data_IF_976210095860
#
_entry.id   IF_976210095860
#
_cell.length_a   1.000
_cell.length_b   1.000
_cell.length_c   1.000
_cell.angle_alpha   90.00
_cell.angle_beta   90.00
_cell.angle_gamma   90.00
#
_symmetry.space_group_name_H-M   'P 1'
#
loop_
_entity.id
_entity.type
_entity.pdbx_description
1 polymer ?
#
# COMPACT_ATOMS: atom_id res chain seq x y z
N UNK A 1 14.26 7.55 4.91
CA UNK A 1 13.39 8.26 4.51
C UNK A 1 13.60 9.12 2.55
N UNK A 2 14.62 9.52 3.07
CA UNK A 2 15.30 10.81 2.12
C UNK A 2 15.84 9.15 0.65
N UNK A 3 16.29 8.33 1.10
CA UNK A 3 16.72 6.92 -0.01
C UNK A 3 15.26 6.33 -0.88
N UNK A 4 14.17 6.78 -0.34
CA UNK A 4 12.91 6.33 -0.93
C UNK A 4 12.23 7.57 -2.32
N UNK A 5 12.89 8.67 -1.86
CA UNK A 5 12.68 9.31 -2.90
C UNK A 5 14.01 9.72 -4.15
N UNK A 6 13.46 10.34 -5.01
CA UNK A 6 14.25 10.50 -6.04
C UNK A 6 15.20 11.58 -5.55
N UNK A 7 16.69 12.14 -6.32
CA UNK A 7 17.51 12.91 -5.73
C UNK A 7 17.20 14.35 -5.31
N UNK A 8 16.07 14.69 -6.20
CA UNK A 8 15.57 16.72 -6.10
C UNK A 8 14.27 16.16 -5.20
N UNK A 9 14.21 15.29 -4.70
CA UNK A 9 12.76 15.54 -4.32
C UNK A 9 12.94 14.80 -2.38
N UNK A 10 13.79 15.07 -1.89
CA UNK A 10 14.49 14.91 -0.26
C UNK A 10 13.42 15.15 0.15
N UNK A 11 12.83 14.77 1.36
CA UNK A 11 11.84 15.64 2.06
C UNK A 11 12.17 15.84 3.47
N UNK A 12 13.55 15.16 3.47
CA UNK A 12 14.33 15.58 5.12
C UNK A 12 15.99 16.46 4.90
N UNK A 13 15.97 17.59 5.37
CA UNK A 13 17.25 18.20 5.11
C UNK A 13 17.94 17.16 6.44
N UNK A 14 18.91 16.81 6.02
CA UNK A 14 20.28 15.95 6.94
C UNK A 14 21.33 17.37 7.02
N UNK A 15 21.49 18.00 9.07
CA UNK A 15 22.42 18.20 8.79
C UNK A 15 23.74 18.15 8.97
N UNK A 16 24.97 18.92 8.05
CA UNK A 16 26.34 17.92 8.59
C UNK A 16 27.11 17.72 9.33
N UNK A 17 26.51 18.51 10.32
CA UNK A 17 26.60 17.90 11.99
C UNK A 17 25.31 18.19 13.07
N UNK A 18 25.45 16.34 13.47
CA UNK A 18 24.29 16.42 14.33
C UNK A 18 24.30 17.60 15.31
N UNK A 19 22.61 17.45 15.34
CA UNK A 19 22.13 18.82 16.59
C UNK A 19 22.36 18.26 17.50
N UNK A 20 22.89 19.18 18.63
CA UNK A 20 23.04 19.20 20.03
C UNK A 20 22.34 19.68 21.10
N UNK A 21 21.23 20.73 20.29
CA UNK A 21 20.35 20.99 20.87
C UNK A 21 19.18 20.15 20.95
N UNK A 22 18.25 19.61 21.81
CA UNK A 22 17.49 18.97 22.00
C UNK A 22 15.71 19.31 21.11
N UNK A 23 15.66 20.64 21.02
CA UNK A 23 14.35 20.79 19.97
C UNK A 23 14.97 20.19 18.78
N UNK A 24 16.04 20.81 18.21
CA UNK A 24 16.36 19.88 16.81
C UNK A 24 16.54 18.98 16.70
N UNK A 25 17.24 18.39 17.65
CA UNK A 25 17.13 16.29 17.64
C UNK A 25 15.28 15.99 17.21
N UNK A 26 14.75 16.61 18.24
CA UNK A 26 13.23 16.14 18.00
C UNK A 26 12.48 16.54 16.96
N UNK A 27 13.05 18.05 16.41
CA UNK A 27 12.42 18.33 15.04
C UNK A 27 12.85 17.12 13.78
N UNK A 28 14.27 17.11 14.15
CA UNK A 28 14.57 16.23 13.09
C UNK A 28 13.79 14.63 12.80
N UNK A 29 13.35 14.34 13.97
CA UNK A 29 12.84 13.30 14.48
C UNK A 29 10.88 13.69 14.03
N UNK A 30 10.57 14.89 14.14
CA UNK A 30 9.02 15.30 13.52
C UNK A 30 9.02 14.92 12.09
N UNK A 31 10.44 15.69 11.23
CA UNK A 31 10.85 15.85 9.98
C UNK A 31 10.49 14.66 9.31
N UNK A 32 10.97 13.35 9.76
CA UNK A 32 10.86 11.98 9.48
C UNK A 32 9.72 11.27 9.23
N UNK A 33 8.86 11.60 10.69
CA UNK A 33 7.79 11.63 10.47
C UNK A 33 6.73 11.66 9.49
N UNK A 34 6.99 13.14 9.29
CA UNK A 34 5.56 13.47 8.65
C UNK A 34 6.34 12.96 6.87
N UNK A 35 7.64 12.74 6.55
CA UNK A 35 7.94 12.25 5.28
C UNK A 35 7.51 10.74 5.29
N UNK A 36 7.37 10.27 6.41
CA UNK A 36 6.87 8.61 6.34
C UNK A 36 4.96 8.70 6.19
N UNK A 37 4.89 9.40 6.82
CA UNK A 37 3.39 9.71 6.80
C UNK A 37 2.83 10.51 4.72
N UNK A 38 3.71 11.17 4.38
CA UNK A 38 3.50 11.28 3.34
C UNK A 38 4.17 10.29 1.89
N UNK A 39 4.89 9.34 2.57
CA UNK A 39 5.13 8.34 1.92
C UNK A 39 4.39 7.13 2.03
N UNK A 40 3.39 7.49 2.59
CA UNK A 40 2.03 6.35 3.08
C UNK A 40 1.78 5.39 4.04
N UNK A 41 2.71 5.64 4.94
CA UNK A 41 2.65 4.87 6.31
C UNK A 41 1.14 5.13 6.72
N UNK A 42 0.61 4.19 7.48
CA UNK A 42 -0.72 4.83 7.83
C UNK A 42 -0.64 5.72 9.39
N UNK A 43 -1.08 6.47 10.17
CA UNK A 43 -0.90 7.16 10.43
C UNK A 43 -0.90 6.44 12.33
N UNK A 44 -1.82 5.31 12.33
CA UNK A 44 -1.76 4.72 13.46
C UNK A 44 -0.50 3.87 13.09
N UNK A 45 0.17 3.63 12.48
CA UNK A 45 1.78 3.11 12.04
C UNK A 45 2.91 3.89 12.87
N UNK A 46 2.36 5.13 12.83
CA UNK A 46 3.83 5.93 12.70
C UNK A 46 4.41 6.55 14.19
N UNK A 47 4.83 5.98 14.62
CA UNK A 47 5.25 6.65 16.58
C UNK A 47 5.22 8.06 16.61
N UNK A 48 5.67 8.16 18.00
CA UNK A 48 5.70 9.79 18.43
C UNK A 48 7.26 10.33 19.07
N UNK A 49 7.93 11.66 18.87
CA UNK A 49 8.74 11.70 19.18
C UNK A 49 9.56 11.41 20.22
N UNK A 50 8.80 11.69 21.28
CA UNK A 50 9.20 10.88 22.94
C UNK A 50 9.35 9.47 22.46
N UNK A 51 8.80 8.30 21.79
CA UNK A 51 9.11 7.62 21.78
C UNK A 51 10.49 6.94 21.36
N UNK A 52 10.61 7.87 20.63
CA UNK A 52 12.29 7.18 19.87
C UNK A 52 13.38 8.49 20.87
N UNK A 53 12.54 9.05 20.94
CA UNK A 53 14.13 10.46 21.92
C UNK A 53 14.32 10.13 23.40
N UNK A 54 13.10 9.68 24.04
CA UNK A 54 13.33 9.24 25.20
C UNK A 54 13.20 7.79 25.47
N UNK A 55 13.29 7.16 23.91
CA UNK A 55 13.09 5.61 23.98
C UNK A 55 12.26 5.01 24.83
N UNK A 56 10.94 5.32 24.96
CA UNK A 56 9.98 4.99 25.93
C UNK A 56 8.91 4.08 24.97
N UNK A 57 9.06 4.26 24.19
CA UNK A 57 8.28 2.81 23.12
C UNK A 57 8.97 2.51 21.64
N UNK A 58 10.59 1.89 21.72
CA UNK A 58 11.14 1.26 20.75
C UNK A 58 10.61 0.26 19.77
N UNK A 59 9.54 -0.50 20.55
CA UNK A 59 8.34 -1.39 19.47
C UNK A 59 7.49 -0.45 19.03
N UNK A 60 6.91 0.62 18.91
CA UNK A 60 6.72 1.48 18.09
C UNK A 60 7.40 2.62 17.07
N UNK A 61 8.69 2.59 17.08
CA UNK A 61 9.73 3.08 16.05
C UNK A 61 9.84 1.49 15.27
N UNK A 62 9.95 0.81 15.98
CA UNK A 62 9.89 -0.58 15.07
C UNK A 62 9.16 -0.89 13.79
N UNK A 63 7.98 -0.94 14.46
CA UNK A 63 6.67 -1.33 13.81
C UNK A 63 6.70 -0.35 12.73
N UNK A 64 6.85 1.62 12.59
CA UNK A 64 6.51 2.51 11.20
C UNK A 64 7.89 2.00 10.49
N UNK A 65 8.95 1.57 10.70
CA UNK A 65 10.06 1.34 10.25
C UNK A 65 9.64 0.35 9.05
N UNK A 66 9.17 -1.11 10.17
CA UNK A 66 8.51 -2.17 8.93
C UNK A 66 7.62 -1.87 7.90
N UNK A 67 6.97 -1.14 8.27
CA UNK A 67 5.65 -0.67 8.08
C UNK A 67 6.01 0.22 6.75
N UNK A 68 7.33 1.05 6.66
CA UNK A 68 7.56 1.59 5.61
C UNK A 68 8.27 0.87 4.81
N UNK A 69 9.58 0.21 5.05
CA UNK A 69 10.26 -0.58 4.77
C UNK A 69 9.00 -1.13 3.14
N UNK A 70 8.28 -2.24 3.80
CA UNK A 70 7.14 -2.48 3.04
C UNK A 70 6.04 -2.10 1.84
N UNK A 71 6.42 -1.20 2.81
CA UNK A 71 5.25 0.01 1.64
C UNK A 71 6.49 0.39 -0.03
N UNK A 72 7.66 0.76 0.72
CA UNK A 72 8.64 0.84 -0.69
C UNK A 72 8.87 -0.37 -1.36
N UNK A 73 9.49 -1.66 -0.67
CA UNK A 73 9.02 -2.63 -1.47
C UNK A 73 8.16 -2.90 -2.29
N UNK A 74 6.80 -2.52 -2.18
CA UNK A 74 5.51 -2.72 -2.17
C UNK A 74 5.30 -1.90 -3.62
N UNK A 75 6.01 -0.62 -3.52
CA UNK A 75 5.63 0.48 -4.66
C UNK A 75 6.47 0.49 -5.81
N UNK A 76 7.89 -0.52 -5.68
CA UNK A 76 8.54 -0.67 -6.50
C UNK A 76 9.38 0.47 -7.54
N UNK A 77 9.28 1.52 -6.80
CA UNK A 77 9.84 2.79 -7.84
C UNK A 77 11.17 2.74 -8.25
N UNK A 78 11.87 1.78 -7.79
CA UNK A 78 13.08 1.83 -8.41
C UNK A 78 14.30 2.46 -7.11
N UNK A 79 13.68 3.28 -6.50
CA UNK A 79 14.09 4.28 -5.35
C UNK A 79 14.75 3.28 -3.59
N UNK A 80 13.79 1.80 -3.99
CA UNK A 80 14.36 1.29 -2.89
C UNK A 80 15.63 0.58 -2.81
N UNK A 81 16.70 0.86 -2.44
CA UNK A 81 18.01 -0.13 -2.91
C UNK A 81 18.70 -1.37 -1.98
N UNK A 82 17.85 -1.55 -0.47
CA UNK A 82 18.12 -2.21 0.23
C UNK A 82 17.57 -3.52 -0.17
N UNK A 83 17.81 -4.81 0.06
CA UNK A 83 17.27 -6.13 0.11
C UNK A 83 15.74 -6.30 0.42
N UNK A 84 14.89 -6.41 -0.88
CA UNK A 84 13.63 -6.83 -0.62
C UNK A 84 13.19 -7.84 0.48
N UNK A 85 13.82 -8.96 0.94
CA UNK A 85 13.33 -9.86 1.26
C UNK A 85 13.82 -9.59 3.36
N UNK A 86 14.12 -8.35 2.95
CA UNK A 86 13.79 -7.63 4.55
C UNK A 86 12.46 -7.26 5.30
N UNK A 87 11.56 -7.45 3.72
CA UNK A 87 10.14 -6.45 3.66
C UNK A 87 9.14 -7.34 3.53
N UNK A 88 8.22 -7.21 3.86
CA UNK A 88 6.83 -8.13 3.27
C UNK A 88 6.22 -6.69 2.30
N UNK A 89 5.98 -7.77 0.84
CA UNK A 89 4.94 -6.85 -0.02
C UNK A 89 3.67 -7.21 0.25
N UNK A 90 3.11 -5.87 0.33
CA UNK A 90 1.83 -5.61 0.70
C UNK A 90 0.64 -5.86 -0.72
N UNK A 91 -0.43 -6.46 -0.33
CA UNK A 91 -1.31 -6.73 -1.42
C UNK A 91 -1.63 -5.01 -2.60
N UNK A 92 -0.99 -5.21 -3.46
CA UNK A 92 -1.74 -4.22 -4.69
C UNK A 92 -2.87 -4.72 -5.29
N UNK A 93 -3.74 -4.03 -5.52
CA UNK A 93 -5.11 -3.98 -6.38
C UNK A 93 -4.73 -4.22 -8.22
N UNK A 94 -5.40 -5.60 -8.83
CA UNK A 94 -4.76 -6.04 -9.89
C UNK A 94 -6.13 -5.79 -10.82
N UNK A 95 -6.00 -4.57 -11.20
CA UNK A 95 -7.51 -3.55 -11.85
C UNK A 95 -6.86 -4.59 -13.32
N UNK A 96 -8.39 -4.96 -13.94
CA UNK A 96 -8.35 -5.83 -15.02
C UNK A 96 -9.21 -4.91 -15.97
N UNK A 97 -8.81 -4.41 -17.08
CA UNK A 97 -9.51 -3.77 -18.02
C UNK A 97 -9.97 -4.33 -19.02
N UNK A 98 -11.42 -3.94 -19.00
CA UNK A 98 -11.93 -5.11 -20.05
C UNK A 98 -12.45 -4.15 -21.07
N UNK A 99 -12.91 -4.88 -22.54
CA UNK A 99 -12.75 -3.96 -23.68
C UNK A 99 -14.31 -3.45 -23.65
N UNK A 100 -14.69 -2.63 -24.26
CA UNK A 100 -16.78 -2.04 -24.10
C UNK A 100 -17.11 -2.94 -24.48
N UNK A 101 -16.99 -3.85 -25.92
CA UNK A 101 -17.42 -4.86 -26.07
C UNK A 101 -17.44 -6.30 -25.52
N UNK A 102 -16.65 -6.33 -24.94
CA UNK A 102 -16.56 -7.55 -23.32
C UNK A 102 -17.80 -6.86 -22.60
N UNK A 103 -17.44 -6.02 -21.75
CA UNK A 103 -18.80 -5.08 -20.95
C UNK A 103 -20.00 -5.34 -21.65
N UNK A 104 -20.35 -4.87 -22.75
CA UNK A 104 -21.63 -5.06 -23.95
C UNK A 104 -22.19 -6.19 -23.94
N UNK A 105 -21.61 -7.36 -23.94
CA UNK A 105 -21.67 -8.90 -23.88
C UNK A 105 -22.20 -9.77 -23.03
N UNK A 106 -21.27 -9.14 -21.62
CA UNK A 106 -21.27 -9.46 -20.04
C UNK A 106 -22.97 -8.82 -19.67
N UNK A 107 -23.44 -7.73 -20.37
CA UNK A 107 -24.77 -7.50 -20.18
C UNK A 107 -25.47 -8.28 -20.77
N UNK A 108 -25.44 -8.67 -21.38
CA UNK A 108 -26.55 -10.11 -22.24
C UNK A 108 -26.16 -11.30 -21.76
N UNK A 109 -24.70 -11.81 -20.62
CA UNK A 109 -25.17 -12.77 -19.72
C UNK A 109 -26.16 -12.61 -19.12
N UNK A 110 -27.39 -13.24 -19.01
CA UNK A 110 -27.88 -13.55 -17.76
C UNK A 110 -26.93 -14.94 -16.61
N UNK A 111 -26.41 -14.12 -15.48
CA UNK A 111 -25.82 -14.55 -14.42
C UNK A 111 -26.58 -15.49 -13.87
N UNK A 112 -25.78 -16.72 -14.09
CA UNK A 112 -26.39 -18.03 -12.97
C UNK A 112 -27.72 -17.57 -12.04
N UNK A 113 -28.78 -17.82 -12.46
CA UNK A 113 -29.75 -17.25 -11.58
C UNK A 113 -29.95 -17.90 -10.07
N UNK A 114 -29.74 -17.34 -9.11
CA UNK A 114 -29.35 -17.52 -7.44
C UNK A 114 -30.82 -17.98 -7.53
N UNK A 115 -31.29 -19.36 -7.74
CA UNK A 115 -32.79 -20.11 -8.08
C UNK A 115 -32.98 -21.61 -8.00
N UNK A 116 -32.56 -22.11 -7.04
CA UNK A 116 -33.27 -23.82 -7.11
C UNK A 116 -33.50 -24.22 -8.48
N UNK A 117 -32.80 -24.75 -8.71
CA UNK A 117 -33.04 -25.24 -10.62
C UNK A 117 -33.92 -26.62 -10.71
N UNK A 118 -34.96 -26.90 -8.83
CA UNK A 118 -34.89 -28.36 -8.53
C UNK A 118 -36.64 -28.32 -9.77
N UNK A 119 -36.88 -27.09 -10.28
CA UNK A 119 -38.48 -27.11 -11.35
C UNK A 119 -38.14 -27.28 -12.46
N UNK A 120 -37.14 -26.77 -13.11
CA UNK A 120 -36.51 -26.34 -14.83
C UNK A 120 -36.23 -27.70 -15.29
N UNK A 121 -37.10 -28.24 -15.64
CA UNK A 121 -36.52 -29.44 -16.24
C UNK A 121 -36.57 -28.91 -17.69
N UNK A 122 -35.71 -28.93 -18.83
CA UNK A 122 -35.71 -28.51 -20.17
C UNK A 122 -36.13 -29.62 -20.75
N UNK A 123 -37.27 -30.62 -20.30
CA UNK A 123 -37.92 -31.08 -21.50
C UNK A 123 -39.61 -30.70 -21.80
N UNK A 124 -38.80 -30.64 -23.17
CA UNK A 124 -39.84 -30.23 -24.24
C UNK A 124 -39.56 -29.20 -25.11
N UNK A 125 -38.77 -28.50 -25.01
CA UNK A 125 -38.25 -27.58 -26.21
C UNK A 125 -37.78 -28.44 -27.31
N UNK A 126 -38.91 -28.61 -28.41
CA UNK A 126 -37.92 -28.99 -29.42
C UNK A 126 -38.11 -27.78 -30.54
N UNK A 127 -37.06 -27.24 -30.75
CA UNK A 127 -36.28 -26.10 -31.92
C UNK A 127 -36.40 -26.75 -33.04
N UNK A 128 -37.95 -26.93 -34.13
CA UNK A 128 -37.98 -27.03 -35.32
C UNK A 128 -38.35 -28.50 -36.31
N UNK A 129 -39.06 -29.09 -36.13
CA UNK A 129 -39.34 -29.81 -37.48
C UNK A 129 -40.33 -28.85 -38.31
N UNK A 130 -40.44 -29.16 -39.92
CA UNK A 130 -39.53 -30.01 -41.14
C UNK A 130 -38.25 -29.19 -41.01
#
# INVERSE_FOLDING_TARGET
VNSLYPSGSKPVKIPDTPPTMVFKQMEQIAQFLKAAEDYGVVKTDVFQTVDLFEAKDMAAVQRTLMALGSLAVTKNDGNYHGDPNWFMKKAQEHKREFTESQLKEGKNVIGLQMGSNKGASQAGMSYGRP
#
